data_IF_346691724867
#
_entry.id   IF_346691724867
#
_cell.length_a   1.000
_cell.length_b   1.000
_cell.length_c   1.000
_cell.angle_alpha   90.00
_cell.angle_beta   90.00
_cell.angle_gamma   90.00
#
_symmetry.space_group_name_H-M   'P 1'
#
loop_
_entity.id
_entity.type
_entity.pdbx_description
1 polymer ?
#
# COMPACT_ATOMS: atom_id res chain seq x y z
N UNK A 1 18.65 9.45 -12.65
CA UNK A 1 19.46 8.27 -11.81
C UNK A 1 19.75 7.19 -12.79
N UNK A 2 20.82 7.26 -13.37
CA UNK A 2 21.08 6.41 -13.95
C UNK A 2 22.24 6.06 -13.39
N UNK A 3 22.11 4.96 -12.48
CA UNK A 3 24.06 4.10 -11.51
C UNK A 3 23.21 2.86 -11.63
N UNK A 4 24.24 2.11 -11.79
CA UNK A 4 24.93 0.65 -11.50
C UNK A 4 25.63 0.41 -9.92
N UNK A 5 25.02 0.95 -9.03
CA UNK A 5 25.85 1.08 -7.63
C UNK A 5 24.90 0.57 -6.62
N UNK A 6 24.39 -0.45 -6.74
CA UNK A 6 23.72 -1.11 -5.38
C UNK A 6 24.21 -2.54 -5.61
N UNK A 7 25.47 -2.69 -6.13
CA UNK A 7 26.08 -4.10 -6.75
C UNK A 7 26.91 -3.80 -5.34
N UNK A 8 26.70 -4.89 -4.72
CA UNK A 8 27.53 -5.34 -3.14
C UNK A 8 27.48 -4.27 -1.86
N UNK A 9 25.77 -3.69 -1.69
CA UNK A 9 25.25 -2.70 -1.03
C UNK A 9 24.19 -3.88 -0.13
N UNK A 10 24.99 -4.68 0.93
CA UNK A 10 24.01 -6.22 1.70
C UNK A 10 24.06 -5.28 2.50
N UNK A 11 24.79 -3.93 3.40
CA UNK A 11 24.10 -3.89 4.69
C UNK A 11 22.69 -2.53 4.62
N UNK A 12 22.10 -2.74 3.82
CA UNK A 12 21.44 -1.01 2.69
C UNK A 12 19.89 -1.59 3.42
N UNK A 13 19.19 -1.34 4.84
CA UNK A 13 18.17 -2.08 5.53
C UNK A 13 17.01 -0.71 5.16
N UNK A 14 17.26 0.39 4.90
CA UNK A 14 16.55 1.34 4.92
C UNK A 14 16.31 2.87 3.22
N UNK A 15 15.35 2.41 2.44
CA UNK A 15 16.08 3.22 1.10
C UNK A 15 14.98 4.05 1.51
N UNK A 16 14.94 5.53 1.02
CA UNK A 16 14.36 7.10 1.42
C UNK A 16 14.61 7.80 -0.48
N UNK A 17 13.46 7.58 -1.22
CA UNK A 17 13.67 8.33 -2.53
C UNK A 17 12.99 9.39 -2.28
N UNK A 18 13.52 10.62 -3.03
CA UNK A 18 12.20 11.76 -3.01
C UNK A 18 12.25 12.77 -4.25
N UNK A 19 11.52 12.74 -4.63
CA UNK A 19 11.83 14.15 -6.02
C UNK A 19 12.58 12.99 -7.26
N UNK A 20 12.50 11.35 -6.99
CA UNK A 20 13.43 11.20 -8.22
C UNK A 20 12.12 10.88 -9.34
N UNK A 21 12.84 10.76 -10.62
CA UNK A 21 12.20 9.76 -11.37
C UNK A 21 13.00 8.47 -11.40
N UNK A 22 12.19 7.74 -11.58
CA UNK A 22 12.81 6.44 -11.51
C UNK A 22 12.38 5.24 -12.61
N UNK A 23 13.15 4.94 -13.32
CA UNK A 23 13.45 3.95 -14.79
C UNK A 23 12.83 2.74 -13.71
N UNK A 24 12.59 1.33 -15.00
CA UNK A 24 12.72 0.17 -14.24
C UNK A 24 13.64 -0.35 -14.05
N UNK A 25 15.38 0.21 -14.62
CA UNK A 25 16.10 -0.60 -14.31
C UNK A 25 16.62 -0.36 -12.38
N UNK A 26 16.49 0.67 -12.43
CA UNK A 26 16.81 1.29 -11.27
C UNK A 26 15.79 0.84 -9.91
N UNK A 27 14.10 1.02 -10.69
CA UNK A 27 13.70 -0.37 -9.52
C UNK A 27 13.77 -1.84 -9.33
N UNK A 28 14.48 -2.57 -10.46
CA UNK A 28 15.00 -3.60 -10.52
C UNK A 28 16.05 -3.79 -9.28
N UNK A 29 16.71 -2.53 -9.56
CA UNK A 29 18.15 -2.82 -9.01
C UNK A 29 17.63 -2.43 -7.00
N UNK A 30 16.80 -1.47 -7.08
CA UNK A 30 15.90 -1.41 -5.68
C UNK A 30 15.36 -2.63 -4.81
N UNK A 31 14.58 -3.53 -5.98
CA UNK A 31 14.48 -5.14 -5.69
C UNK A 31 15.33 -6.02 -5.58
N UNK A 32 16.82 -6.20 -6.34
CA UNK A 32 18.20 -6.52 -5.52
C UNK A 32 18.77 -6.74 -3.96
N UNK A 33 18.38 -5.60 -3.54
CA UNK A 33 18.84 -5.33 -1.91
C UNK A 33 18.23 -5.90 -0.83
N UNK A 34 18.83 -7.18 -1.04
CA UNK A 34 18.38 -8.42 -0.16
C UNK A 34 17.93 -8.29 1.60
N UNK A 35 18.77 -7.14 2.07
CA UNK A 35 18.31 -6.51 3.76
C UNK A 35 17.46 -5.60 4.10
N UNK A 36 17.02 -4.51 2.62
CA UNK A 36 16.05 -3.94 2.53
C UNK A 36 14.33 -4.60 3.37
N UNK A 37 14.23 -3.50 4.24
CA UNK A 37 13.51 -3.59 5.09
C UNK A 37 12.33 -2.35 5.30
N UNK A 38 12.52 -1.06 4.83
CA UNK A 38 12.09 -0.30 4.70
C UNK A 38 12.39 0.65 3.17
N UNK A 39 10.96 0.94 2.56
CA UNK A 39 11.10 1.44 1.32
C UNK A 39 10.43 2.96 1.32
N UNK A 40 10.52 3.68 1.04
CA UNK A 40 9.83 5.03 0.90
C UNK A 40 9.98 5.74 -0.44
N UNK A 41 8.85 6.01 -0.62
CA UNK A 41 9.12 6.66 -1.79
C UNK A 41 8.09 8.00 -1.89
N UNK A 42 8.63 8.88 -2.14
CA UNK A 42 8.32 10.55 -1.92
C UNK A 42 8.09 11.69 -2.86
N UNK A 43 7.09 11.67 -3.62
CA UNK A 43 7.62 12.60 -4.78
C UNK A 43 8.20 11.80 -6.00
N UNK A 44 8.28 10.55 -5.98
CA UNK A 44 8.83 10.06 -7.32
C UNK A 44 7.37 10.05 -8.33
N UNK A 45 8.23 9.53 -9.55
CA UNK A 45 8.08 9.37 -10.77
C UNK A 45 8.38 8.26 -11.38
N UNK A 46 7.51 7.22 -11.75
CA UNK A 46 8.06 5.91 -11.76
C UNK A 46 7.77 5.96 -13.51
N UNK A 47 8.72 5.89 -14.20
CA UNK A 47 8.59 5.88 -15.43
C UNK A 47 8.15 4.92 -15.99
N UNK A 48 6.85 4.70 -17.61
CA UNK A 48 5.85 4.01 -17.51
C UNK A 48 7.09 2.61 -18.60
N UNK A 49 6.80 1.48 -18.52
CA UNK A 49 7.12 0.20 -19.52
C UNK A 49 6.19 -0.44 -19.49
N UNK A 50 6.71 -1.09 -21.35
CA UNK A 50 5.93 -1.92 -22.37
C UNK A 50 5.81 -2.98 -22.12
N UNK A 51 6.37 -3.59 -21.22
CA UNK A 51 7.10 -4.55 -20.59
C UNK A 51 6.32 -5.43 -19.54
N UNK A 52 5.61 -6.07 -19.27
CA UNK A 52 4.94 -7.25 -18.04
C UNK A 52 6.34 -7.52 -17.75
N UNK A 53 6.44 -7.21 -16.15
CA UNK A 53 7.56 -7.61 -15.56
C UNK A 53 7.30 -8.92 -15.92
N UNK A 54 8.68 -10.09 -15.47
CA UNK A 54 8.04 -11.43 -14.56
C UNK A 54 8.31 -10.96 -13.12
N UNK A 55 7.30 -11.38 -12.35
CA UNK A 55 7.23 -10.88 -11.11
C UNK A 55 7.99 -11.90 -10.49
N UNK A 56 8.85 -12.64 -10.91
CA UNK A 56 9.13 -14.11 -9.99
C UNK A 56 10.33 -13.38 -9.51
N UNK A 57 10.72 -12.45 -9.03
CA UNK A 57 11.91 -12.15 -8.70
C UNK A 57 11.92 -11.80 -7.33
N UNK A 58 10.89 -11.47 -6.31
CA UNK A 58 10.58 -10.24 -5.62
C UNK A 58 9.81 -10.51 -4.49
N UNK A 59 9.82 -11.63 -3.70
CA UNK A 59 9.63 -12.15 -2.13
C UNK A 59 10.33 -11.36 -1.10
N UNK A 60 9.69 -10.31 -0.87
CA UNK A 60 10.89 -9.51 0.04
C UNK A 60 10.48 -9.24 0.86
N UNK A 61 11.19 -9.70 2.07
CA UNK A 61 11.29 -9.15 3.32
C UNK A 61 10.96 -7.91 3.74
N UNK A 62 10.18 -6.79 3.24
CA UNK A 62 10.11 -5.29 2.98
C UNK A 62 8.92 -5.58 4.13
N UNK A 63 9.28 -4.76 5.58
CA UNK A 63 8.10 -4.65 6.12
C UNK A 63 7.31 -3.13 6.59
N UNK A 64 8.43 -2.42 5.53
CA UNK A 64 7.25 -1.17 5.50
C UNK A 64 7.99 -0.70 4.43
N UNK A 65 7.02 -0.26 3.70
CA UNK A 65 6.45 0.61 2.49
C UNK A 65 5.54 2.10 2.58
N UNK A 66 6.09 2.64 1.89
CA UNK A 66 5.31 4.09 2.10
C UNK A 66 5.72 5.30 0.94
N UNK A 67 4.26 5.11 0.05
CA UNK A 67 4.45 5.99 -1.31
C UNK A 67 3.91 6.93 -0.87
N UNK A 68 4.20 7.97 -1.20
CA UNK A 68 3.78 9.68 -0.93
C UNK A 68 4.02 9.92 -2.27
N UNK A 69 2.60 11.19 -3.21
CA UNK A 69 2.85 12.19 -4.22
C UNK A 69 3.92 11.00 -5.02
N UNK A 70 3.57 9.48 -4.66
CA UNK A 70 3.87 8.84 -6.33
C UNK A 70 3.09 8.76 -7.33
N UNK A 71 3.54 8.74 -8.09
CA UNK A 71 2.60 8.84 -9.79
C UNK A 71 2.65 7.05 -9.87
N UNK A 72 2.19 6.03 -10.08
CA UNK A 72 1.88 4.97 -10.56
C UNK A 72 0.70 4.36 -11.51
N UNK A 73 -0.06 5.46 -11.83
CA UNK A 73 -0.89 5.25 -13.30
C UNK A 73 -0.36 4.93 -14.64
N UNK A 74 0.55 4.70 -14.62
CA UNK A 74 1.62 4.00 -15.48
C UNK A 74 1.77 2.15 -15.19
N UNK A 75 1.45 2.46 -13.73
CA UNK A 75 1.75 0.82 -13.91
C UNK A 75 0.80 0.07 -13.52
N UNK A 76 -0.34 0.42 -14.32
CA UNK A 76 -1.92 -0.16 -14.30
C UNK A 76 -2.09 -1.74 -14.98
N UNK A 77 -0.97 -2.49 -14.84
CA UNK A 77 -0.72 -3.49 -15.24
C UNK A 77 0.31 -4.58 -14.21
N UNK A 78 1.28 -3.36 -13.40
CA UNK A 78 1.91 -3.99 -12.49
C UNK A 78 1.29 -4.26 -11.18
N UNK A 79 0.99 -5.42 -10.50
CA UNK A 79 0.67 -5.70 -9.70
C UNK A 79 1.63 -5.66 -8.29
N UNK A 80 2.35 -4.36 -7.95
CA UNK A 80 3.64 -4.85 -6.93
C UNK A 80 3.01 -4.71 -5.55
N UNK A 81 1.98 -4.62 -5.22
CA UNK A 81 1.77 -4.46 -3.61
C UNK A 81 1.36 -6.23 -3.05
N UNK A 82 1.33 -7.21 -4.63
CA UNK A 82 1.13 -8.42 -4.39
C UNK A 82 2.40 -9.32 -3.68
N UNK A 83 3.31 -8.92 -4.61
CA UNK A 83 4.67 -9.50 -4.11
C UNK A 83 5.33 -9.01 -2.56
N UNK A 84 4.46 -8.50 -1.75
CA UNK A 84 5.46 -7.70 -0.42
C UNK A 84 4.29 -8.81 0.20
N UNK A 85 5.07 -10.01 0.87
CA UNK A 85 4.80 -10.79 1.43
C UNK A 85 4.53 -10.51 3.53
N UNK A 86 5.40 -9.77 3.45
CA UNK A 86 5.36 -9.39 5.29
C UNK A 86 5.37 -8.28 5.90
N UNK A 87 4.53 -7.25 4.92
CA UNK A 87 4.48 -5.97 4.96
C UNK A 87 3.97 -5.68 6.13
N UNK A 88 4.53 -4.99 7.71
CA UNK A 88 3.32 -4.76 8.52
C UNK A 88 3.36 -2.77 8.55
N UNK A 89 3.79 -2.32 7.72
CA UNK A 89 3.52 -0.63 7.64
C UNK A 89 3.05 -0.74 6.07
N UNK A 90 1.97 -0.05 5.53
CA UNK A 90 1.65 0.01 4.33
C UNK A 90 1.23 1.48 4.36
N UNK A 91 2.25 2.88 3.58
CA UNK A 91 1.33 4.10 3.74
C UNK A 91 1.08 4.55 2.21
N UNK A 92 0.12 5.05 1.57
CA UNK A 92 0.13 5.42 0.63
C UNK A 92 -0.62 6.43 0.89
N UNK A 93 -0.20 8.06 0.22
CA UNK A 93 -0.80 9.25 0.50
C UNK A 93 -0.49 9.70 -0.82
N UNK A 94 -1.73 10.82 -1.42
CA UNK A 94 -1.52 11.71 -2.22
C UNK A 94 -1.29 11.39 -3.20
N UNK A 95 -0.97 9.67 -4.02
CA UNK A 95 -0.88 9.41 -5.24
C UNK A 95 -1.63 9.40 -5.93
N UNK A 96 -1.42 9.54 -7.74
CA UNK A 96 -2.40 8.77 -8.86
C UNK A 96 -2.27 7.69 -8.60
N UNK A 97 -2.92 6.97 -7.36
CA UNK A 97 -3.16 5.14 -7.41
C UNK A 97 -4.61 4.97 -8.18
N UNK A 98 -4.76 4.02 -9.03
CA UNK A 98 -6.20 4.02 -9.59
C UNK A 98 -6.69 3.29 -8.20
N UNK A 99 -8.09 3.11 -8.30
CA UNK A 99 -9.04 2.35 -7.35
C UNK A 99 -9.13 0.59 -7.63
N UNK A 100 -8.98 0.24 -6.59
CA UNK A 100 -8.60 -1.42 -6.21
C UNK A 100 -7.17 -1.55 -6.27
N UNK A 101 -6.20 -0.17 -5.97
CA UNK A 101 -4.80 -0.84 -5.84
C UNK A 101 -4.54 -1.86 -4.38
N UNK A 102 -5.13 -1.07 -3.47
CA UNK A 102 -5.00 -2.07 -1.99
C UNK A 102 -5.44 -3.21 -2.18
N UNK A 103 -6.42 -3.56 -2.92
CA UNK A 103 -7.41 -5.02 -3.32
C UNK A 103 -5.86 -5.57 -3.58
N UNK A 104 -4.88 -5.18 -4.27
CA UNK A 104 -3.90 -6.00 -4.48
C UNK A 104 -2.95 -6.55 -3.96
N UNK A 105 -2.77 -6.54 -2.32
CA UNK A 105 -2.14 -6.69 -1.42
C UNK A 105 -2.13 -8.45 -1.51
N UNK A 106 -0.89 -8.84 -1.11
CA UNK A 106 -0.57 -10.49 -1.22
C UNK A 106 -1.26 -10.62 0.28
N UNK A 107 -1.85 -11.90 0.03
CA UNK A 107 -2.65 -12.70 0.93
C UNK A 107 -2.02 -12.80 2.49
N UNK A 108 -0.62 -12.82 2.03
CA UNK A 108 0.05 -13.62 3.53
C UNK A 108 0.65 -11.93 4.24
N UNK A 109 -0.28 -11.05 3.54
CA UNK A 109 -0.23 -9.58 4.53
C UNK A 109 -1.70 -9.90 5.84
N UNK A 110 -2.47 -10.88 5.05
CA UNK A 110 -3.70 -11.06 6.06
C UNK A 110 -3.09 -11.14 8.01
N UNK A 111 -1.97 -11.52 7.92
CA UNK A 111 -1.42 -12.18 9.31
C UNK A 111 -0.21 -11.13 9.67
N UNK A 112 0.41 -10.08 8.62
CA UNK A 112 1.29 -9.28 9.10
C UNK A 112 1.28 -8.00 8.90
N UNK A 113 0.38 -7.69 8.14
CA UNK A 113 0.20 -6.15 8.10
C UNK A 113 -1.01 -5.65 9.23
N UNK A 114 0.16 -4.70 9.85
CA UNK A 114 -0.52 -4.01 11.39
C UNK A 114 -0.56 -2.75 11.50
N UNK A 115 -0.51 -1.97 10.08
CA UNK A 115 -0.61 -0.86 10.07
C UNK A 115 -1.09 -0.25 8.07
N UNK A 116 -1.99 0.51 8.01
CA UNK A 116 -2.56 0.85 6.98
C UNK A 116 -3.01 2.17 6.84
N UNK A 117 -2.54 3.17 6.47
CA UNK A 117 -2.22 4.05 6.31
C UNK A 117 -2.69 4.50 4.83
N UNK A 118 -4.14 5.15 4.59
CA UNK A 118 -4.54 6.21 3.30
C UNK A 118 -4.83 7.50 3.53
N UNK A 119 -4.11 8.16 2.69
CA UNK A 119 -4.35 9.68 2.33
C UNK A 119 -4.45 9.90 1.46
N UNK A 120 -5.70 10.73 1.27
CA UNK A 120 -6.15 11.54 0.01
C UNK A 120 -6.76 10.27 -1.20
N UNK A 121 -7.15 9.23 -0.71
CA UNK A 121 -7.06 7.80 -1.78
C UNK A 121 -8.25 7.80 -2.15
N UNK A 122 -8.86 7.36 -3.25
CA UNK A 122 -10.30 6.56 -3.42
C UNK A 122 -10.33 5.22 -3.50
N UNK A 123 -11.24 4.68 -2.63
CA UNK A 123 -11.23 3.78 -2.31
C UNK A 123 -12.46 3.08 -2.80
N UNK A 124 -12.36 2.09 -3.39
CA UNK A 124 -13.72 0.93 -3.87
C UNK A 124 -14.13 -0.16 -2.64
N UNK A 125 -15.00 -0.86 -3.37
CA UNK A 125 -15.73 -2.31 -2.78
C UNK A 125 -14.50 -2.99 -2.66
N UNK A 126 -13.24 -3.27 -3.61
CA UNK A 126 -12.56 -4.48 -3.62
C UNK A 126 -11.36 -4.12 -2.52
N UNK A 127 -11.17 -2.89 -2.10
CA UNK A 127 -10.07 -1.84 -1.45
C UNK A 127 -10.83 -2.48 0.16
N UNK A 128 -12.18 -2.08 0.16
CA UNK A 128 -12.45 -2.64 1.15
C UNK A 128 -12.86 -4.15 1.57
N UNK A 129 -13.05 -5.06 0.61
CA UNK A 129 -13.05 -6.11 0.53
C UNK A 129 -11.62 -7.03 0.94
N UNK A 130 -10.89 -6.23 0.49
CA UNK A 130 -9.53 -6.75 0.67
C UNK A 130 -9.07 -6.49 2.26
N UNK A 131 -9.58 -5.38 2.69
CA UNK A 131 -9.03 -3.94 3.95
C UNK A 131 -9.54 -5.53 5.34
N UNK A 132 -11.41 -5.52 4.98
CA UNK A 132 -11.24 -6.42 5.91
C UNK A 132 -11.22 -8.23 6.29
N UNK A 133 -10.22 -8.70 5.41
CA UNK A 133 -9.15 -10.08 5.62
C UNK A 133 -8.25 -9.64 6.49
N UNK A 134 -7.66 -8.62 6.45
CA UNK A 134 -6.49 -8.28 7.45
C UNK A 134 -7.02 -8.41 9.00
N UNK A 135 -5.83 -9.73 9.43
CA UNK A 135 -6.33 -10.35 10.72
C UNK A 135 -5.48 -9.42 11.72
N UNK A 136 -4.39 -8.95 11.77
CA UNK A 136 -3.62 -8.43 12.42
C UNK A 136 -3.51 -7.05 12.97
N UNK A 137 -4.45 -6.32 11.90
CA UNK A 137 -4.72 -4.72 11.56
C UNK A 137 -4.84 -4.08 12.91
N UNK A 138 -3.57 -3.32 13.37
CA UNK A 138 -3.82 -3.05 14.58
C UNK A 138 -4.44 -1.01 14.79
N UNK A 139 -3.70 -0.36 13.52
CA UNK A 139 -3.99 0.41 12.94
C UNK A 139 -4.88 1.05 11.75
N UNK A 140 -6.14 1.60 11.15
CA UNK A 140 -6.25 1.61 10.23
C UNK A 140 -6.97 3.14 10.25
N UNK A 141 -5.97 3.80 9.20
CA UNK A 141 -6.42 5.58 9.17
C UNK A 141 -6.85 5.71 7.25
N UNK A 142 -7.50 6.60 7.17
CA UNK A 142 -8.57 6.62 5.97
C UNK A 142 -8.48 8.35 6.59
N UNK A 143 -7.47 8.59 5.94
CA UNK A 143 -7.21 10.34 5.85
C UNK A 143 -8.06 10.97 4.60
N UNK A 144 -8.94 11.98 4.53
CA UNK A 144 -9.15 12.17 3.22
C UNK A 144 -9.64 11.97 2.50
N UNK A 145 -10.03 10.25 2.55
CA UNK A 145 -10.17 9.55 1.54
C UNK A 145 -11.30 9.65 1.53
N UNK A 146 -11.70 9.19 -0.19
CA UNK A 146 -13.08 9.20 -0.96
C UNK A 146 -13.97 7.63 -1.31
N UNK A 147 -14.85 7.02 -1.10
CA UNK A 147 -15.71 5.75 -1.27
C UNK A 147 -16.08 6.18 -2.80
N UNK A 148 -15.82 5.05 -3.97
CA UNK A 148 -16.07 5.29 -5.19
C UNK A 148 -16.86 4.11 -5.26
N UNK A 149 -18.09 4.78 -5.53
CA UNK A 149 -19.46 3.62 -5.35
C UNK A 149 -19.57 2.53 -4.27
N UNK A 150 -18.97 2.82 -3.14
CA UNK A 150 -19.65 1.95 -2.39
C UNK A 150 -18.86 3.45 -1.31
N UNK A 151 -19.16 2.93 0.37
CA UNK A 151 -19.00 3.43 1.81
C UNK A 151 -18.22 2.76 2.81
N UNK A 152 -18.40 3.23 3.68
CA UNK A 152 -17.50 2.44 4.91
C UNK A 152 -17.84 1.18 5.94
N UNK A 153 -19.55 1.43 5.46
CA UNK A 153 -19.51 0.56 6.17
C UNK A 153 -19.97 -1.33 5.17
N UNK A 154 -19.55 -1.02 4.14
CA UNK A 154 -19.45 -2.01 2.98
C UNK A 154 -18.08 -2.79 3.43
N UNK A 155 -17.37 -2.55 4.73
CA UNK A 155 -16.59 -3.51 5.21
C UNK A 155 -17.05 -4.27 5.86
N UNK A 156 -18.20 -4.18 6.22
CA UNK A 156 -19.05 -5.52 6.53
C UNK A 156 -18.93 -5.88 7.91
N UNK A 157 -19.96 -6.57 9.03
CA UNK A 157 -19.95 -7.17 10.04
C UNK A 157 -18.68 -8.23 10.84
N UNK A 158 -18.03 -8.72 9.60
CA UNK A 158 -17.05 -9.77 9.92
C UNK A 158 -15.87 -9.58 9.49
N UNK A 159 -15.20 -8.34 9.46
CA UNK A 159 -13.88 -7.34 9.76
C UNK A 159 -12.90 -8.42 10.42
N UNK A 160 -12.46 -9.59 10.15
CA UNK A 160 -11.21 -10.24 10.72
C UNK A 160 -9.91 -9.13 11.88
N UNK A 161 -9.68 -7.92 11.70
CA UNK A 161 -9.12 -7.30 12.40
C UNK A 161 -9.72 -6.62 13.81
N UNK A 162 -10.96 -6.73 13.72
CA UNK A 162 -11.92 -6.49 14.99
C UNK A 162 -11.09 -6.21 16.51
N UNK A 163 -10.79 -7.70 16.20
CA UNK A 163 -9.92 -8.06 18.06
C UNK A 163 -8.51 -7.32 18.08
N UNK A 164 -7.93 -7.31 16.80
CA UNK A 164 -6.36 -6.69 16.78
C UNK A 164 -6.62 -5.06 16.50
N UNK A 165 -7.35 -4.55 16.55
CA UNK A 165 -7.58 -2.99 15.70
C UNK A 165 -7.84 -2.10 17.31
N UNK A 166 -7.17 -1.16 17.29
CA UNK A 166 -7.03 -0.45 18.64
C UNK A 166 -7.08 1.08 18.34
N UNK A 167 -6.66 2.13 16.76
CA UNK A 167 -7.14 2.70 16.41
C UNK A 167 -7.63 2.99 14.86
N UNK A 168 -8.08 3.73 14.91
CA UNK A 168 -9.58 4.08 13.64
C UNK A 168 -9.41 5.46 13.55
N UNK A 169 -8.93 5.91 12.72
CA UNK A 169 -8.66 6.97 12.37
C UNK A 169 -9.92 7.58 10.75
N UNK A 170 -10.57 8.32 11.01
CA UNK A 170 -11.38 8.51 9.35
C UNK A 170 -11.92 10.14 9.49
N UNK A 171 -10.44 10.98 9.92
CA UNK A 171 -10.32 12.32 9.65
C UNK A 171 -10.61 12.81 8.41
N UNK A 172 -11.24 13.54 7.93
CA UNK A 172 -11.91 14.59 6.77
C UNK A 172 -12.45 13.48 5.55
N UNK A 173 -12.83 12.44 6.22
CA UNK A 173 -13.68 11.19 5.43
C UNK A 173 -14.83 11.92 5.07
N UNK A 174 -15.28 11.60 3.82
CA UNK A 174 -17.11 12.10 4.16
C UNK A 174 -17.86 10.38 4.42
N UNK A 175 -18.66 10.33 5.54
CA UNK A 175 -19.43 9.02 5.92
C UNK A 175 -20.81 9.48 5.73
N UNK A 176 -21.48 8.62 5.29
CA UNK A 176 -22.97 8.59 5.34
C UNK A 176 -23.20 8.07 6.64
N UNK A 177 -25.02 7.95 6.51
CA UNK A 177 -25.93 7.98 7.96
C UNK A 177 -25.41 6.49 8.21
N UNK A 178 -25.67 5.72 7.24
CA UNK A 178 -25.34 4.00 7.20
C UNK A 178 -23.81 3.83 8.01
N UNK A 179 -22.71 4.15 7.66
CA UNK A 179 -21.09 3.98 8.25
C UNK A 179 -21.57 5.09 9.40
N UNK A 180 -22.38 6.17 9.64
CA UNK A 180 -22.85 6.21 11.20
C UNK A 180 -23.12 5.16 12.27
N UNK A 181 -24.08 4.65 11.39
CA UNK A 181 -24.80 3.23 12.33
C UNK A 181 -24.36 2.53 12.35
N UNK A 182 -23.18 1.96 11.68
CA UNK A 182 -22.07 1.00 11.54
C UNK A 182 -20.85 0.55 12.36
N UNK A 183 -20.85 2.42 12.87
CA UNK A 183 -19.77 2.44 13.83
C UNK A 183 -19.98 2.38 14.88
N UNK A 184 -21.60 2.80 15.58
CA UNK A 184 -22.03 2.79 16.77
C UNK A 184 -22.41 0.93 17.34
N UNK A 185 -22.63 0.33 16.09
CA UNK A 185 -22.64 -1.02 16.46
C UNK A 185 -21.52 -2.11 16.87
N UNK A 186 -20.47 -2.12 16.54
CA UNK A 186 -19.59 -2.39 17.11
C UNK A 186 -18.45 -1.30 17.88
#
# INVERSE_FOLDING_TARGET
>A
LTINNFTNNISLTKLALINVRIVLSFVNEIFKLQNLTKLSLESCILEPFEVYLPFTLFTKNLISLSLKYTDLVLYKYADILSQFTSLRHLNISRGNLPPSYISKLSLLCDSSLKVLHCKSYTLDKKDLLRISKLEVLEQLKLLDCKFLYCNFFDLGKECKFYNSLYALNLYSTILCNEDIIFLKKN
#
